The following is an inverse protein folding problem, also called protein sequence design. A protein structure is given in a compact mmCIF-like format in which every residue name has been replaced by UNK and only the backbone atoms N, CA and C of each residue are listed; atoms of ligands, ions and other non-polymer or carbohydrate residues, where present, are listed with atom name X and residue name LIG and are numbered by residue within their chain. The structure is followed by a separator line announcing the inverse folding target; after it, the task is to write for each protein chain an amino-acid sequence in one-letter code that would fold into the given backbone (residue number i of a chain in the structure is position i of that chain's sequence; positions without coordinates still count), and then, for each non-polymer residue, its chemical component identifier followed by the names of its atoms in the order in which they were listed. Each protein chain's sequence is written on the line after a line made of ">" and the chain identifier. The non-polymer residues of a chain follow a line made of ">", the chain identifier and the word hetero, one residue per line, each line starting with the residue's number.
data_IF_248398801422
#
_entry.id   IF_248398801422
#
_cell.length_a   1.000
_cell.length_b   1.000
_cell.length_c   1.000
_cell.angle_alpha   90.00
_cell.angle_beta   90.00
_cell.angle_gamma   90.00
#
_symmetry.space_group_name_H-M   'P 1'
#
loop_
_entity.id
_entity.type
_entity.pdbx_description
1 polymer ?
#
# COMPACT_ATOMS: atom_id res chain seq x y z
N UNK A 1 3.03 -23.07 20.67
CA UNK A 1 3.27 -23.53 19.22
C UNK A 1 3.23 -23.28 18.24
N UNK A 2 3.29 -22.56 16.87
CA UNK A 2 2.55 -22.66 15.94
C UNK A 2 2.96 -23.68 15.13
N UNK A 3 1.94 -24.94 14.89
CA UNK A 3 2.40 -25.79 13.98
C UNK A 3 2.59 -26.14 12.40
N UNK A 4 3.63 -26.50 12.29
CA UNK A 4 3.66 -26.39 10.21
C UNK A 4 2.53 -27.39 10.23
N UNK A 5 1.38 -27.61 9.26
CA UNK A 5 0.03 -28.53 8.88
C UNK A 5 0.17 -28.90 7.46
N UNK A 6 -0.18 -30.28 7.15
CA UNK A 6 -0.29 -30.32 5.64
C UNK A 6 -1.60 -29.30 5.23
N UNK A 7 -1.01 -29.09 3.91
CA UNK A 7 -1.68 -28.09 2.97
C UNK A 7 -3.10 -29.12 2.57
N UNK A 8 -4.47 -28.75 2.87
CA UNK A 8 -5.26 -29.85 2.12
C UNK A 8 -6.14 -29.13 1.40
N UNK A 9 -7.07 -29.71 1.05
CA UNK A 9 -8.18 -28.69 -0.04
C UNK A 9 -8.71 -27.38 0.84
N UNK A 10 -9.22 -27.73 2.01
CA UNK A 10 -9.56 -26.51 2.93
C UNK A 10 -8.57 -25.64 3.06
N UNK A 11 -7.44 -25.73 2.40
CA UNK A 11 -6.65 -24.46 2.32
C UNK A 11 -6.27 -23.75 0.91
N UNK A 12 -6.85 -24.13 -0.40
CA UNK A 12 -6.87 -23.83 -1.23
C UNK A 12 -6.89 -22.63 -1.50
N UNK A 13 -7.29 -21.99 -0.85
CA UNK A 13 -7.32 -20.47 -1.13
C UNK A 13 -5.84 -20.10 -0.90
N UNK A 14 -5.25 -20.03 -0.35
CA UNK A 14 -3.59 -20.28 -0.03
C UNK A 14 -2.64 -20.31 -1.39
N UNK A 15 -3.29 -20.82 -2.01
CA UNK A 15 -2.60 -21.53 -3.52
C UNK A 15 -2.79 -20.47 -4.38
N UNK A 16 -3.38 -19.52 -4.03
CA UNK A 16 -3.53 -18.21 -5.03
C UNK A 16 -3.68 -16.62 -4.77
N UNK A 17 -3.15 -15.78 -5.17
CA UNK A 17 -3.72 -14.02 -5.20
C UNK A 17 -4.65 -13.62 -6.39
N UNK A 18 -4.90 -12.61 -5.99
CA UNK A 18 -5.68 -11.85 -6.88
C UNK A 18 -4.86 -11.76 -8.29
N UNK A 19 -3.51 -12.41 -8.82
CA UNK A 19 -3.09 -12.50 -10.25
C UNK A 19 -4.07 -13.66 -10.91
N UNK A 20 -4.68 -14.61 -10.24
CA UNK A 20 -5.18 -15.14 -10.76
C UNK A 20 -4.47 -16.71 -11.12
N UNK A 21 -3.52 -16.81 -10.68
CA UNK A 21 -2.21 -18.08 -10.72
C UNK A 21 -2.80 -18.42 -9.47
N UNK A 22 -2.67 -20.13 -9.64
CA UNK A 22 -3.01 -20.81 -8.67
C UNK A 22 -1.57 -21.46 -8.83
N UNK A 23 -0.60 -21.99 -7.71
CA UNK A 23 0.53 -22.25 -7.24
C UNK A 23 0.10 -24.16 -6.71
N UNK A 24 1.40 -24.81 -5.78
CA UNK A 24 0.94 -25.60 -5.06
C UNK A 24 2.21 -25.84 -3.86
N UNK A 25 1.88 -26.42 -3.17
CA UNK A 25 2.47 -26.41 -1.65
C UNK A 25 1.66 -27.91 -0.75
N UNK A 26 3.14 -27.67 0.06
CA UNK A 26 3.11 -29.41 0.67
C UNK A 26 2.83 -29.16 2.03
N UNK A 27 2.73 -27.45 2.62
CA UNK A 27 2.72 -27.24 3.61
C UNK A 27 2.40 -26.38 4.18
N UNK A 28 1.47 -25.67 5.35
CA UNK A 28 1.27 -24.11 5.65
C UNK A 28 1.02 -24.18 6.98
N UNK A 29 1.84 -22.93 7.74
CA UNK A 29 2.03 -22.19 9.00
C UNK A 29 1.16 -21.03 9.47
N UNK A 30 0.94 -20.67 10.45
CA UNK A 30 0.16 -19.39 10.61
C UNK A 30 0.97 -18.94 11.87
N UNK A 31 1.71 -18.41 12.03
CA UNK A 31 2.86 -17.83 13.09
C UNK A 31 2.07 -16.36 13.92
N UNK A 32 2.09 -16.04 14.96
CA UNK A 32 1.40 -15.10 15.90
C UNK A 32 2.65 -13.90 16.18
N UNK A 33 3.75 -14.65 16.49
CA UNK A 33 4.80 -13.78 17.08
C UNK A 33 6.20 -14.08 16.20
N UNK A 34 6.86 -13.20 16.10
CA UNK A 34 8.81 -13.18 15.82
C UNK A 34 8.97 -14.96 15.69
N UNK A 35 9.16 -15.42 17.21
CA UNK A 35 9.74 -16.38 17.43
C UNK A 35 8.77 -17.51 17.47
N UNK A 36 7.38 -17.41 16.51
CA UNK A 36 6.61 -18.54 15.90
C UNK A 36 7.40 -18.68 14.58
N UNK A 37 7.65 -17.66 13.85
CA UNK A 37 8.36 -17.71 12.62
C UNK A 37 9.74 -18.23 12.41
N UNK A 38 10.43 -17.76 13.43
CA UNK A 38 12.33 -18.35 13.92
C UNK A 38 11.87 -19.89 13.86
N UNK A 39 10.78 -20.24 14.97
CA UNK A 39 10.58 -21.99 14.97
C UNK A 39 10.54 -22.48 13.32
N UNK A 40 9.03 -21.66 12.92
CA UNK A 40 8.88 -22.45 12.00
C UNK A 40 9.94 -23.07 10.83
N UNK A 41 11.07 -21.95 10.36
CA UNK A 41 12.08 -21.96 9.78
C UNK A 41 13.01 -22.96 10.78
N UNK A 42 12.96 -22.88 12.02
CA UNK A 42 14.18 -23.68 12.27
C UNK A 42 13.91 -25.46 11.90
N UNK A 43 12.30 -25.46 12.15
CA UNK A 43 11.99 -26.63 11.73
C UNK A 43 12.26 -27.03 10.66
N UNK A 44 11.92 -26.28 9.60
CA UNK A 44 11.95 -26.55 8.05
C UNK A 44 13.21 -27.00 7.68
N UNK A 45 14.40 -26.03 8.39
CA UNK A 45 15.37 -26.46 8.50
C UNK A 45 16.43 -27.48 8.65
N UNK A 46 15.51 -27.42 10.15
CA UNK A 46 15.33 -29.47 10.84
C UNK A 46 15.21 -30.81 9.62
N UNK A 47 14.24 -30.51 9.13
CA UNK A 47 13.54 -31.48 7.97
C UNK A 47 14.47 -31.54 7.01
N UNK A 48 14.88 -30.67 6.39
CA UNK A 48 15.40 -30.10 5.25
C UNK A 48 17.21 -31.25 5.40
N UNK A 49 17.31 -31.00 6.52
CA UNK A 49 18.87 -31.58 6.89
C UNK A 49 18.86 -32.97 6.66
N UNK A 50 17.68 -33.57 7.32
CA UNK A 50 17.24 -34.74 7.28
C UNK A 50 16.87 -35.68 5.63
N UNK A 51 16.66 -34.84 5.21
CA UNK A 51 16.22 -35.18 3.95
C UNK A 51 17.09 -34.94 2.85
N UNK A 52 17.93 -33.92 2.66
CA UNK A 52 19.07 -33.79 2.22
C UNK A 52 17.79 -32.80 0.84
N UNK A 53 17.24 -31.70 1.41
CA UNK A 53 16.09 -31.00 0.49
C UNK A 53 16.57 -29.77 1.06
N UNK A 54 15.59 -28.44 -0.06
CA UNK A 54 15.80 -27.14 0.44
C UNK A 54 14.35 -26.95 -0.09
N UNK A 55 13.59 -26.35 0.75
CA UNK A 55 11.82 -26.26 1.08
C UNK A 55 11.75 -24.64 0.48
N UNK A 56 11.14 -24.47 -0.63
CA UNK A 56 11.32 -22.79 -0.56
C UNK A 56 10.33 -22.73 -0.07
N UNK A 57 10.07 -21.56 0.59
CA UNK A 57 9.33 -20.55 2.07
C UNK A 57 8.23 -19.63 1.02
N UNK A 58 7.12 -19.71 0.51
CA UNK A 58 6.35 -18.38 -0.02
C UNK A 58 5.82 -17.38 1.31
N UNK A 59 5.69 -16.87 1.77
CA UNK A 59 5.41 -15.52 2.85
C UNK A 59 4.06 -14.89 2.15
N UNK A 60 3.14 -15.12 2.90
CA UNK A 60 1.90 -14.64 2.19
C UNK A 60 1.62 -13.52 3.29
N UNK A 61 0.90 -12.41 3.08
CA UNK A 61 0.00 -11.44 3.70
C UNK A 61 -1.54 -11.30 3.61
N UNK A 62 -1.95 -10.37 2.78
CA UNK A 62 -3.60 -10.57 2.14
C UNK A 62 -3.91 -11.34 0.75
N UNK A 63 -2.80 -11.28 0.45
CA UNK A 63 -2.89 -11.90 -1.18
C UNK A 63 -3.41 -11.60 -1.98
N UNK A 64 -3.66 -9.90 -1.96
CA UNK A 64 -4.08 -8.93 -2.49
C UNK A 64 -3.42 -8.58 -4.00
N UNK A 65 -1.95 -9.34 -3.50
CA UNK A 65 -1.25 -8.95 -5.34
C UNK A 65 -1.33 -9.22 -6.32
N UNK A 66 -1.37 -8.70 -7.67
CA UNK A 66 -1.61 -9.03 -8.98
C UNK A 66 -0.46 -9.13 -9.59
N UNK A 67 0.55 -9.63 -9.04
CA UNK A 67 1.89 -10.27 -10.06
C UNK A 67 2.09 -11.61 -9.25
N UNK A 68 1.50 -12.51 -8.31
CA UNK A 68 1.67 -13.78 -7.81
C UNK A 68 2.88 -13.82 -7.33
N UNK A 69 2.90 -12.81 -6.33
CA UNK A 69 4.24 -12.73 -4.74
C UNK A 69 4.02 -13.91 -4.17
N UNK A 70 2.54 -13.69 -4.18
CA UNK A 70 2.07 -14.43 -2.95
C UNK A 70 1.66 -16.15 -3.57
N UNK A 71 2.08 -16.35 -4.33
CA UNK A 71 1.46 -17.75 -4.99
C UNK A 71 2.83 -18.58 -4.86
N UNK A 72 2.49 -19.88 -4.06
CA UNK A 72 3.63 -20.65 -3.65
C UNK A 72 3.79 -21.62 -5.15
N UNK A 73 5.55 -21.44 -5.53
CA UNK A 73 5.27 -22.31 -6.55
C UNK A 73 5.87 -24.10 -6.26
N UNK A 74 5.85 -24.42 -5.03
CA UNK A 74 6.58 -25.59 -4.13
C UNK A 74 6.56 -25.13 -2.37
N UNK A 75 6.96 -26.35 -2.01
CA UNK A 75 7.47 -26.19 -0.27
C UNK A 75 6.49 -25.64 0.58
N UNK A 76 6.34 -24.88 1.41
CA UNK A 76 6.21 -24.08 2.42
C UNK A 76 5.20 -23.12 2.18
N UNK A 77 3.72 -22.58 2.80
CA UNK A 77 3.43 -21.40 2.69
C UNK A 77 3.37 -21.04 4.27
N UNK A 78 3.97 -19.93 4.55
CA UNK A 78 3.74 -19.15 5.50
C UNK A 78 2.99 -17.95 5.62
N UNK A 79 1.92 -18.10 6.17
CA UNK A 79 0.67 -16.92 5.99
C UNK A 79 0.40 -16.19 7.63
N UNK A 80 0.96 -14.76 7.48
CA UNK A 80 0.95 -14.14 8.60
C UNK A 80 0.19 -12.90 8.87
N UNK A 81 -1.31 -13.94 8.55
CA UNK A 81 -2.89 -13.37 8.84
C UNK A 81 -3.16 -13.23 10.11
N UNK A 82 -2.20 -13.99 11.36
CA UNK A 82 -2.36 -14.24 12.35
C UNK A 82 -1.46 -13.07 13.10
N UNK A 83 -0.51 -12.56 12.66
CA UNK A 83 0.61 -11.72 12.99
C UNK A 83 -0.25 -10.15 12.99
N UNK A 84 -0.99 -9.80 13.83
CA UNK A 84 -2.16 -8.64 13.38
C UNK A 84 -2.27 -7.42 14.90
N UNK A 85 -1.18 -7.46 15.41
CA UNK A 85 -1.36 -6.54 16.56
C UNK A 85 -0.47 -5.30 16.55
N UNK A 86 -1.40 -4.13 17.42
CA UNK A 86 -0.28 -3.07 17.41
C UNK A 86 0.25 -3.44 18.55
N UNK A 87 1.87 -2.84 18.33
CA UNK A 87 3.07 -2.99 19.24
C UNK A 87 3.69 -2.09 20.14
N UNK A 88 3.12 -0.84 19.68
CA UNK A 88 3.54 0.10 20.44
C UNK A 88 2.92 1.69 19.57
N UNK A 89 3.37 3.07 20.22
CA UNK A 89 3.44 3.99 19.28
C UNK A 89 4.97 4.41 19.63
N UNK A 90 5.41 5.39 19.09
CA UNK A 90 6.68 6.81 19.58
C UNK A 90 5.95 7.56 18.85
N UNK A 91 6.66 9.11 19.75
CA UNK A 91 6.08 10.35 19.07
C UNK A 91 7.79 10.97 19.82
N UNK A 92 7.80 11.76 18.49
CA UNK A 92 9.27 12.72 18.53
C UNK A 92 9.07 14.02 18.26
N UNK A 93 9.90 15.18 18.77
CA UNK A 93 9.36 16.81 18.21
C UNK A 93 10.47 16.70 16.44
N UNK A 94 9.44 16.78 15.68
CA UNK A 94 10.19 17.25 14.58
C UNK A 94 11.32 18.29 14.58
N UNK A 95 11.69 18.96 15.33
CA UNK A 95 12.84 20.10 15.75
C UNK A 95 12.02 21.39 15.26
N UNK A 96 10.76 21.65 14.52
CA UNK A 96 10.38 22.48 14.65
C UNK A 96 9.01 22.99 15.54
N UNK A 97 8.39 22.08 16.33
CA UNK A 97 7.54 22.57 17.46
C UNK A 97 6.16 21.48 17.31
N UNK A 98 6.07 20.39 16.02
CA UNK A 98 5.66 20.03 15.65
C UNK A 98 5.56 18.24 16.29
N UNK A 99 4.89 17.50 16.52
CA UNK A 99 5.03 16.43 17.41
C UNK A 99 4.53 15.19 15.80
N UNK A 100 5.76 14.49 15.50
CA UNK A 100 5.70 13.23 14.32
C UNK A 100 5.21 12.08 15.27
N UNK A 101 4.25 11.55 14.67
CA UNK A 101 3.63 10.27 15.17
C UNK A 101 4.19 9.26 14.67
N UNK A 102 4.39 7.93 15.44
CA UNK A 102 4.84 6.94 14.88
C UNK A 102 3.74 5.28 15.09
N UNK A 103 3.42 4.53 14.44
CA UNK A 103 2.88 3.33 14.88
C UNK A 103 3.56 2.40 14.91
N UNK A 104 4.44 1.49 15.40
CA UNK A 104 5.14 -0.19 15.45
C UNK A 104 3.49 -1.17 15.37
N UNK A 105 3.22 -2.07 14.68
CA UNK A 105 2.32 -2.98 14.19
C UNK A 105 2.80 -4.54 13.75
N UNK A 106 2.79 -5.38 13.65
CA UNK A 106 2.61 -6.39 12.87
C UNK A 106 2.35 -6.63 11.59
N UNK A 107 2.87 -7.72 10.76
CA UNK A 107 2.53 -7.57 9.53
C UNK A 107 1.12 -7.65 8.49
N UNK A 108 0.66 -8.57 9.60
CA UNK A 108 -0.82 -9.29 9.04
C UNK A 108 -1.93 -8.29 9.78
N UNK A 109 -1.79 -6.91 9.87
CA UNK A 109 -2.55 -6.00 10.46
C UNK A 109 -3.19 -5.39 8.62
N UNK A 110 -4.13 -5.36 8.79
CA UNK A 110 -5.28 -4.98 7.37
C UNK A 110 -5.52 -3.37 7.74
N UNK A 111 -5.16 -3.05 6.20
CA UNK A 111 -5.27 -1.47 5.85
C UNK A 111 -6.82 -1.22 6.51
N UNK A 112 -7.94 -1.13 6.01
CA UNK A 112 -9.07 -1.10 6.19
C UNK A 112 -9.15 -0.72 7.86
N UNK A 113 -8.80 -2.04 8.75
CA UNK A 113 -8.52 -2.12 10.06
C UNK A 113 -7.93 -1.06 10.87
N UNK A 114 -6.63 -0.38 10.42
CA UNK A 114 -5.65 0.61 10.54
C UNK A 114 -6.26 1.66 10.27
N UNK A 115 -7.21 2.23 8.97
CA UNK A 115 -7.74 3.60 8.62
C UNK A 115 -9.02 3.37 9.94
N UNK A 116 -9.75 3.03 9.83
CA UNK A 116 -10.72 3.14 11.33
C UNK A 116 -10.14 3.09 12.29
N UNK A 117 -9.01 2.82 12.91
CA UNK A 117 -8.43 2.66 14.24
C UNK A 117 -7.99 3.49 14.41
N UNK A 118 -7.36 4.74 13.23
CA UNK A 118 -6.45 5.87 13.53
C UNK A 118 -7.81 6.97 13.52
N UNK A 119 -8.75 6.89 12.61
CA UNK A 119 -10.18 8.03 12.27
C UNK A 119 -10.81 7.75 13.72
N UNK A 120 -10.79 6.64 14.45
CA UNK A 120 -11.74 6.43 15.63
C UNK A 120 -11.12 7.06 16.71
N UNK A 121 -9.50 7.44 16.48
CA UNK A 121 -8.58 7.23 18.18
C UNK A 121 -8.89 5.95 18.58
N UNK A 122 -9.05 5.00 18.23
CA UNK A 122 -9.36 3.94 18.86
C UNK A 122 -8.17 2.62 18.84
N UNK A 123 -6.79 3.11 18.56
CA UNK A 123 -5.80 2.04 18.44
C UNK A 123 -5.60 1.43 19.73
N UNK A 124 -5.95 -0.19 19.63
CA UNK A 124 -5.66 -0.90 20.75
C UNK A 124 -3.64 -0.41 21.53
N UNK A 125 -4.05 -0.49 22.80
CA UNK A 125 -2.83 -0.59 23.64
C UNK A 125 -2.49 -1.30 24.66
N UNK A 126 -3.37 -2.57 24.56
CA UNK A 126 -2.92 -3.60 25.49
C UNK A 126 -1.25 -4.27 25.53
N UNK A 127 -0.69 -4.25 26.65
CA UNK A 127 0.92 -4.47 26.13
C UNK A 127 2.04 -3.79 25.98
N UNK A 128 1.59 -1.90 25.62
CA UNK A 128 2.41 -1.13 25.52
C UNK A 128 3.11 -0.77 26.64
N UNK A 129 4.54 -0.47 26.76
CA UNK A 129 5.30 0.35 27.42
C UNK A 129 4.66 1.64 27.82
N UNK A 130 5.79 2.00 28.70
CA UNK A 130 5.46 3.48 29.25
C UNK A 130 5.82 4.62 28.26
N UNK A 131 6.66 4.34 27.42
CA UNK A 131 6.57 5.63 26.78
C UNK A 131 5.95 5.64 25.31
N UNK A 132 5.46 3.73 24.70
CA UNK A 132 4.29 3.81 24.31
C UNK A 132 2.99 4.31 24.16
N UNK A 133 2.83 4.51 25.68
CA UNK A 133 1.80 4.79 26.33
C UNK A 133 1.38 6.33 26.38
N UNK A 134 2.29 7.18 26.36
CA UNK A 134 3.16 8.28 26.15
C UNK A 134 2.67 8.73 25.42
N UNK A 135 3.31 8.39 23.90
CA UNK A 135 2.99 8.80 22.33
C UNK A 135 1.27 8.53 22.36
N UNK A 136 0.78 7.10 22.63
CA UNK A 136 -0.36 6.53 22.61
C UNK A 136 -1.25 8.08 22.94
N UNK A 137 -1.26 8.76 24.43
CA UNK A 137 -2.24 9.60 24.82
C UNK A 137 -1.76 10.61 24.02
N UNK A 138 -0.52 11.16 23.87
CA UNK A 138 -0.51 12.50 22.66
C UNK A 138 -1.19 12.55 21.16
N UNK A 139 -1.50 11.09 21.05
CA UNK A 139 -2.06 10.73 19.83
C UNK A 139 -3.49 10.81 19.82
N UNK A 140 -3.71 10.55 21.40
CA UNK A 140 -5.22 10.87 21.72
C UNK A 140 -5.92 11.98 21.59
N UNK A 141 -5.01 12.98 22.24
CA UNK A 141 -5.10 14.37 22.81
C UNK A 141 -4.69 15.17 21.57
N UNK A 142 -4.06 14.71 20.37
CA UNK A 142 -3.45 15.58 19.07
C UNK A 142 -4.33 15.65 18.29
N UNK A 143 -3.93 16.17 17.23
CA UNK A 143 -4.73 16.81 15.61
C UNK A 143 -4.90 15.21 14.92
N UNK A 144 -5.89 15.02 14.30
CA UNK A 144 -6.31 14.01 13.52
C UNK A 144 -4.92 13.33 12.43
N UNK A 145 -4.49 11.97 12.98
CA UNK A 145 -3.10 11.75 11.69
C UNK A 145 -4.07 10.42 10.73
N UNK A 146 -3.18 10.36 9.83
CA UNK A 146 -3.63 9.65 8.93
C UNK A 146 -2.40 8.94 8.28
N UNK A 147 -2.67 7.48 7.83
CA UNK A 147 -1.21 6.74 6.67
C UNK A 147 -2.07 6.96 5.52
N UNK A 148 -0.94 7.67 4.78
CA UNK A 148 -0.89 8.37 3.22
C UNK A 148 -1.26 6.99 1.78
N UNK A 149 -0.35 6.12 2.09
CA UNK A 149 -0.63 5.18 1.42
C UNK A 149 -1.60 4.54 1.02
N UNK A 150 -2.48 4.76 -0.64
CA UNK A 150 -3.79 4.40 -0.79
C UNK A 150 -4.00 3.48 -2.02
N UNK A 151 -4.06 2.48 -1.84
CA UNK A 151 -3.56 1.18 -2.16
C UNK A 151 -4.91 1.22 -2.50
N UNK A 152 -5.96 0.53 -3.59
CA UNK A 152 -6.93 0.37 -4.56
C UNK A 152 -7.80 -0.92 -3.22
N UNK A 153 -7.09 -1.85 -2.94
CA UNK A 153 -7.33 -2.56 -2.44
C UNK A 153 -6.91 -2.54 -0.39
N UNK A 154 -7.96 -2.44 0.13
CA UNK A 154 -8.33 -1.88 1.38
C UNK A 154 -8.16 -3.10 2.49
N UNK A 155 -8.11 -4.28 1.85
CA UNK A 155 -7.92 -5.62 2.40
C UNK A 155 -6.10 -5.90 2.40
N UNK A 156 -5.69 -5.42 2.23
CA UNK A 156 -4.08 -5.33 2.03
C UNK A 156 -3.59 -5.33 2.84
N UNK A 157 -2.56 -6.26 3.73
CA UNK A 157 -2.41 -6.63 4.81
C UNK A 157 -1.02 -5.41 4.55
N UNK A 158 -0.27 -4.94 5.87
CA UNK A 158 0.26 -3.85 6.03
C UNK A 158 2.26 -4.65 5.42
N UNK A 159 2.53 -5.62 6.31
CA UNK A 159 3.23 -6.30 5.89
C UNK A 159 3.27 -6.58 3.79
N UNK A 160 2.36 -6.89 3.73
CA UNK A 160 2.40 -7.29 2.11
C UNK A 160 2.45 -5.88 1.48
N UNK A 161 2.12 -4.73 2.32
CA UNK A 161 2.19 -3.31 1.24
C UNK A 161 3.72 -3.35 1.58
N UNK A 162 4.22 -3.33 2.31
CA UNK A 162 5.71 -2.94 2.58
C UNK A 162 6.60 -4.13 2.03
N UNK A 163 6.61 -5.05 1.56
CA UNK A 163 7.10 -6.19 0.95
C UNK A 163 6.77 -6.02 -0.53
N UNK A 164 5.23 -5.17 -0.88
CA UNK A 164 5.58 -5.05 -2.48
C UNK A 164 5.59 -3.38 -2.77
N UNK A 165 6.37 -2.72 -2.03
CA UNK A 165 6.61 -1.20 -1.51
C UNK A 165 5.16 -0.97 -2.45
N UNK A 166 3.86 -0.95 -1.94
CA UNK A 166 2.46 -0.46 -2.31
C UNK A 166 2.46 0.59 -2.59
N UNK A 167 1.66 1.42 -3.82
CA UNK A 167 1.17 2.56 -4.12
C UNK A 167 -0.32 2.49 -4.53
N UNK A 168 -0.87 3.61 -4.78
CA UNK A 168 -2.11 4.09 -4.97
C UNK A 168 -2.35 5.46 -5.82
N UNK A 169 -3.19 5.79 -5.88
CA UNK A 169 -3.86 7.27 -6.37
C UNK A 169 -3.16 8.43 -5.38
N UNK A 170 -2.67 8.46 -4.48
CA UNK A 170 -2.44 9.43 -3.46
C UNK A 170 -0.75 9.32 -3.31
N UNK A 171 -0.11 8.05 -4.13
CA UNK A 171 1.12 8.08 -4.61
C UNK A 171 1.68 9.21 -5.35
N UNK A 172 0.84 10.01 -6.24
CA UNK A 172 0.95 11.17 -6.51
C UNK A 172 1.81 12.44 -5.80
N UNK A 173 1.03 12.55 -4.78
CA UNK A 173 1.70 13.64 -3.12
C UNK A 173 2.49 12.89 -2.72
N UNK A 174 2.08 11.70 -2.02
CA UNK A 174 3.20 10.79 -0.58
C UNK A 174 4.10 9.91 -0.88
N UNK A 175 4.07 9.67 -2.34
CA UNK A 175 5.06 8.12 -2.77
C UNK A 175 4.44 7.40 -2.49
N UNK A 176 5.38 5.78 -2.75
CA UNK A 176 4.81 4.52 -2.14
C UNK A 176 4.79 4.28 -0.72
N UNK A 177 4.88 3.25 -0.25
CA UNK A 177 5.06 3.20 0.94
C UNK A 177 6.55 3.27 2.02
N UNK A 178 7.38 3.20 0.61
CA UNK A 178 8.76 2.73 1.28
C UNK A 178 9.07 4.22 2.42
N UNK A 179 8.64 5.90 1.99
CA UNK A 179 9.17 6.56 2.84
C UNK A 179 8.59 6.90 3.84
N UNK A 180 7.52 6.01 4.11
CA UNK A 180 6.37 6.36 5.64
C UNK A 180 7.00 4.94 6.73
N UNK A 181 8.30 3.97 6.08
CA UNK A 181 8.47 2.75 6.70
C UNK A 181 10.03 3.41 7.20
N UNK A 182 9.54 3.65 9.10
CA UNK A 182 10.76 3.90 9.92
C UNK A 182 11.61 3.07 10.32
N UNK A 183 11.04 1.56 10.52
CA UNK A 183 11.95 0.61 11.45
C UNK A 183 11.00 -0.69 10.68
N UNK A 184 11.74 -1.59 10.61
CA UNK A 184 11.46 -3.01 10.39
C UNK A 184 12.13 -3.76 11.29
N UNK A 185 11.81 -5.35 11.45
CA UNK A 185 12.34 -6.31 12.44
C UNK A 185 12.01 -7.68 11.38
N UNK A 186 13.26 -7.80 10.60
CA UNK A 186 13.01 -9.24 9.53
C UNK A 186 13.56 -10.19 10.13
N UNK A 187 12.78 -11.29 9.86
CA UNK A 187 13.90 -13.17 10.26
C UNK A 187 14.07 -13.16 8.85
N UNK A 188 15.40 -13.44 8.54
CA UNK A 188 16.23 -14.63 7.87
C UNK A 188 15.96 -15.37 8.04
N UNK A 189 16.14 -16.46 6.41
CA UNK A 189 16.18 -17.63 6.15
C UNK A 189 16.79 -18.65 7.13
N UNK A 190 18.03 -18.29 8.01
CA UNK A 190 18.25 -18.79 8.74
C UNK A 190 18.05 -18.99 10.23
N UNK A 191 17.05 -18.18 10.62
CA UNK A 191 16.77 -17.86 11.86
C UNK A 191 17.17 -16.68 12.68
N UNK A 192 18.33 -15.51 11.67
CA UNK A 192 18.41 -14.78 12.26
C UNK A 192 17.65 -13.25 12.13
N UNK A 193 17.59 -12.56 13.51
CA UNK A 193 16.64 -11.20 13.18
C UNK A 193 17.67 -10.25 12.80
N UNK A 194 17.10 -9.37 12.16
CA UNK A 194 17.59 -7.41 11.67
C UNK A 194 16.92 -6.76 12.40
N UNK A 195 17.30 -5.66 13.34
CA UNK A 195 16.18 -4.86 13.96
C UNK A 195 17.00 -3.65 13.31
N UNK A 196 15.91 -3.14 11.98
CA UNK A 196 16.48 -1.70 11.15
C UNK A 196 15.75 -0.64 11.54
N UNK A 197 16.11 0.40 11.40
CA UNK A 197 15.56 1.99 12.02
C UNK A 197 16.52 2.89 10.96
N UNK A 198 15.57 3.65 10.07
CA UNK A 198 15.81 4.77 9.07
C UNK A 198 16.78 5.37 9.60
N UNK A 199 18.28 5.92 8.86
CA UNK A 199 18.71 6.26 9.25
C UNK A 199 20.22 5.85 9.86
N UNK A 200 20.15 4.64 10.41
CA UNK A 200 20.94 3.76 11.50
C UNK A 200 22.13 3.09 10.42
N UNK A 201 21.33 2.66 9.64
CA UNK A 201 22.69 2.12 8.87
C UNK A 201 22.28 2.84 7.77
N UNK A 202 23.54 2.86 6.40
CA UNK A 202 23.45 3.50 5.01
C UNK A 202 24.27 2.34 4.54
N UNK A 203 24.09 2.92 3.32
CA UNK A 203 25.30 2.46 2.32
C UNK A 203 26.63 3.39 2.27
N UNK A 204 27.52 2.52 2.47
CA UNK A 204 28.77 2.79 2.06
C UNK A 204 29.57 2.27 1.03
N UNK A 205 30.38 3.15 0.46
CA UNK A 205 31.04 2.23 -0.99
C UNK A 205 30.50 1.05 -1.71
N UNK A 206 29.18 1.44 -1.66
CA UNK A 206 28.53 -0.15 -2.50
C UNK A 206 27.89 -1.13 -1.09
N UNK A 207 27.91 -1.13 -0.47
CA UNK A 207 27.97 -2.29 1.01
C UNK A 207 27.22 -1.39 1.98
N UNK A 208 26.17 -2.24 1.92
CA UNK A 208 25.45 -2.48 3.29
C UNK A 208 26.01 -3.12 4.71
N UNK A 209 26.55 -2.82 5.71
CA UNK A 209 26.85 -3.85 6.77
C UNK A 209 25.55 -3.72 7.88
N UNK A 210 25.64 -4.84 7.86
CA UNK A 210 23.99 -5.48 8.76
C UNK A 210 24.24 -6.34 10.04
N UNK A 211 24.08 -5.48 10.90
CA UNK A 211 24.02 -6.33 12.02
C UNK A 211 23.06 -7.00 12.82
N UNK A 212 22.98 -8.43 12.97
CA UNK A 212 21.74 -9.20 13.57
C UNK A 212 21.68 -9.16 15.06
N UNK A 213 20.74 -9.62 15.61
CA UNK A 213 20.50 -9.08 17.03
C UNK A 213 20.74 -10.40 17.92
N UNK A 214 21.55 -11.34 17.08
CA UNK A 214 22.61 -12.45 17.64
C UNK A 214 23.82 -12.36 17.18
N UNK A 215 24.26 -11.18 16.85
CA UNK A 215 25.93 -10.59 16.83
C UNK A 215 26.41 -10.92 15.62
N UNK A 216 25.77 -11.79 14.49
CA UNK A 216 26.23 -12.30 13.13
C UNK A 216 26.31 -10.45 12.39
N UNK A 217 27.67 -10.51 11.74
CA UNK A 217 27.76 -9.50 10.77
C UNK A 217 27.14 -9.68 9.31
N UNK A 218 26.82 -9.24 8.22
CA UNK A 218 26.34 -9.47 6.96
C UNK A 218 26.63 -7.87 6.02
N UNK A 219 27.35 -8.58 5.03
CA UNK A 219 27.64 -7.42 4.20
C UNK A 219 27.07 -7.74 2.86
N UNK A 220 26.10 -6.83 2.84
CA UNK A 220 25.50 -6.95 1.42
C UNK A 220 26.05 -5.97 0.07
N UNK A 221 26.34 -6.30 -0.91
CA UNK A 221 27.17 -5.76 -1.70
C UNK A 221 25.53 -4.90 -2.37
N UNK A 222 25.73 -4.18 -2.60
CA UNK A 222 24.49 -2.81 -2.88
C UNK A 222 24.75 -3.19 -4.83
N UNK A 223 23.58 -3.54 -5.22
CA UNK A 223 23.75 -3.59 -6.93
C UNK A 223 24.26 -1.81 -7.43
N UNK A 224 25.09 -1.97 -9.21
CA UNK A 224 25.56 -0.74 -9.25
C UNK A 224 24.43 -0.83 -10.53
N UNK A 225 22.98 -0.74 -10.89
CA UNK A 225 22.45 -0.36 -11.49
C UNK A 225 21.64 1.33 -11.25
N UNK A 226 21.32 1.52 -11.87
CA UNK A 226 20.94 3.23 -11.66
C UNK A 226 18.77 2.63 -11.61
N UNK A 227 18.59 3.05 -10.94
CA UNK A 227 16.97 3.16 -10.36
C UNK A 227 16.50 3.82 -11.18
N UNK A 228 15.02 3.87 -11.83
CA UNK A 228 14.01 4.84 -12.49
C UNK A 228 14.07 6.23 -12.02
N UNK A 229 13.95 7.08 -12.17
CA UNK A 229 13.60 8.39 -12.05
C UNK A 229 11.96 8.57 -11.61
N UNK A 230 11.10 8.02 -11.95
CA UNK A 230 9.82 7.60 -11.65
C UNK A 230 8.99 6.83 -11.21
N UNK A 231 7.94 6.91 -10.66
CA UNK A 231 7.15 5.51 -9.90
C UNK A 231 7.53 4.43 -10.75
N UNK A 232 8.17 3.05 -9.61
CA UNK A 232 8.74 1.93 -10.24
C UNK A 232 8.23 1.02 -9.19
N UNK A 233 8.10 0.21 -9.30
CA UNK A 233 8.26 -1.26 -8.77
C UNK A 233 9.18 -2.34 -9.12
N UNK A 234 10.48 -2.06 -9.73
CA UNK A 234 11.12 -3.09 -10.46
C UNK A 234 12.14 -3.55 -9.41
N UNK A 235 12.48 -4.82 -9.20
CA UNK A 235 13.60 -5.39 -8.35
C UNK A 235 13.89 -4.59 -7.10
N UNK A 236 15.12 -5.22 -6.45
CA UNK A 236 15.36 -4.33 -5.27
C UNK A 236 15.82 -3.16 -5.41
N UNK A 237 15.51 -2.31 -4.63
CA UNK A 237 16.21 -0.78 -4.32
C UNK A 237 17.70 -0.87 -4.12
N UNK A 238 18.19 0.09 -4.83
CA UNK A 238 19.30 0.30 -4.78
C UNK A 238 19.49 1.91 -5.41
N UNK A 239 20.52 2.34 -4.37
CA UNK A 239 20.94 3.73 -4.70
C UNK A 239 22.12 4.37 -4.07
N UNK A 240 22.86 5.26 -4.33
CA UNK A 240 24.33 5.28 -3.14
C UNK A 240 23.65 6.28 -2.07
N UNK A 241 24.45 5.58 -0.74
CA UNK A 241 23.61 5.93 0.23
C UNK A 241 22.39 5.73 1.13
N UNK A 242 21.90 4.91 0.53
CA UNK A 242 20.54 4.33 0.29
C UNK A 242 20.47 3.78 2.08
N UNK A 243 19.20 3.67 2.75
CA UNK A 243 19.02 2.70 4.57
C UNK A 243 18.74 1.13 3.82
N UNK A 244 19.28 0.51 5.04
CA UNK A 244 18.94 -0.60 4.97
C UNK A 244 17.81 -0.82 4.95
N UNK A 245 16.66 -0.09 5.52
CA UNK A 245 15.72 -0.58 5.75
C UNK A 245 14.80 -0.39 4.21
N UNK A 246 15.50 -0.17 3.43
CA UNK A 246 15.07 0.25 1.70
C UNK A 246 15.19 -1.13 1.00
N UNK A 247 16.50 -1.79 1.54
CA UNK A 247 16.53 -3.41 0.80
C UNK A 247 15.16 -4.11 0.93
N UNK A 248 14.87 -3.94 2.30
CA UNK A 248 13.56 -5.31 2.19
C UNK A 248 11.87 -4.91 2.24
N UNK A 249 12.03 -3.05 1.62
CA UNK A 249 10.91 -2.73 1.09
C UNK A 249 10.47 -2.74 -0.35
N UNK A 250 9.81 -3.68 -0.65
CA UNK A 250 9.63 -4.27 -1.86
C UNK A 250 10.41 -5.61 -2.06
N UNK A 251 10.83 -5.86 -1.25
CA UNK A 251 11.50 -7.31 -1.54
C UNK A 251 11.08 -8.66 -1.99
N UNK A 252 9.54 -8.79 -1.75
CA UNK A 252 8.52 -9.47 -1.82
C UNK A 252 8.43 -10.44 -1.07
N UNK A 253 9.50 -10.61 0.06
CA UNK A 253 9.45 -11.24 1.30
C UNK A 253 10.60 -12.17 0.90
N UNK A 254 11.40 -11.77 -0.12
CA UNK A 254 12.78 -12.91 -0.56
C UNK A 254 13.67 -12.87 -0.23
N UNK A 255 14.15 -11.54 0.92
CA UNK A 255 15.22 -11.47 1.30
C UNK A 255 14.88 -11.69 2.87
N UNK A 256 13.91 -12.11 3.28
CA UNK A 256 13.36 -12.52 4.71
C UNK A 256 11.69 -12.02 5.01
N UNK A 257 11.82 -12.43 6.69
CA UNK A 257 10.08 -12.66 7.07
C UNK A 257 9.92 -11.00 7.57
N UNK A 258 9.40 -10.33 7.17
CA UNK A 258 9.06 -9.14 7.68
C UNK A 258 7.98 -9.46 9.14
N UNK A 259 8.64 -9.24 10.10
CA UNK A 259 7.75 -9.43 11.68
C UNK A 259 7.00 -8.30 12.47
N UNK A 260 8.08 -7.37 12.37
CA UNK A 260 7.34 -5.80 12.84
C UNK A 260 7.80 -4.39 11.78
N UNK A 261 6.61 -3.89 11.77
CA UNK A 261 6.87 -2.60 11.08
C UNK A 261 6.80 -1.33 11.75
N UNK A 262 7.28 -0.17 11.87
CA UNK A 262 7.17 1.18 12.53
C UNK A 262 6.94 2.20 11.50
N UNK A 263 5.43 2.61 10.95
CA UNK A 263 5.04 3.77 10.17
C UNK A 263 5.13 4.43 10.61
N UNK A 264 5.50 5.99 9.70
CA UNK A 264 4.97 7.60 10.20
C UNK A 264 3.64 7.70 9.89
N UNK A 265 2.91 8.42 11.00
CA UNK A 265 1.57 8.88 10.50
C UNK A 265 1.38 10.40 10.17
N UNK A 266 1.04 10.53 9.38
CA UNK A 266 0.98 12.30 8.91
C UNK A 266 0.00 13.23 9.16
N UNK A 267 -0.22 14.43 9.49
CA UNK A 267 -1.14 15.06 9.99
C UNK A 267 -2.63 15.03 8.68
N UNK A 268 -3.95 14.44 9.14
CA UNK A 268 -4.79 14.81 8.67
C UNK A 268 -4.74 16.17 7.78
N UNK A 269 -4.87 16.36 6.17
CA UNK A 269 -5.44 17.51 5.95
C UNK A 269 -6.94 18.37 6.42
N UNK A 270 -7.14 19.26 6.60
CA UNK A 270 -8.47 20.12 7.01
C UNK A 270 -9.23 20.05 6.01
N UNK A 271 -8.79 19.90 4.87
CA UNK A 271 -10.22 20.29 3.81
C UNK A 271 -9.15 19.05 2.56
N UNK A 272 -10.86 17.86 2.01
CA UNK A 272 -10.49 17.00 0.97
C UNK A 272 -11.38 17.40 -0.08
N UNK A 273 -11.05 17.92 -1.11
CA UNK A 273 -12.43 17.53 -1.85
C UNK A 273 -11.67 17.01 -3.36
N UNK A 274 -12.47 16.20 -4.33
CA UNK A 274 -12.80 15.45 -5.22
C UNK A 274 -13.19 16.28 -6.48
N UNK A 275 -12.44 16.22 -7.45
CA UNK A 275 -12.59 17.40 -8.83
C UNK A 275 -12.69 16.26 -10.04
N UNK A 276 -13.90 15.75 -10.62
CA UNK A 276 -14.19 15.33 -11.92
C UNK A 276 -14.02 16.24 -12.95
N UNK A 277 -13.20 16.08 -13.90
CA UNK A 277 -13.15 16.84 -14.90
C UNK A 277 -13.08 16.57 -16.40
N UNK A 278 -14.43 16.75 -16.99
CA UNK A 278 -14.49 16.07 -18.18
C UNK A 278 -14.56 16.85 -19.75
N UNK A 279 -14.12 15.97 -20.77
CA UNK A 279 -13.34 16.21 -22.23
C UNK A 279 -14.42 15.80 -23.15
N UNK A 280 -14.17 16.61 -24.02
CA UNK A 280 -14.89 16.03 -25.24
C UNK A 280 -13.22 15.36 -26.13
N UNK A 281 -12.70 15.27 -26.00
CA UNK A 281 -11.47 15.13 -26.79
C UNK A 281 -10.00 14.63 -25.48
N UNK A 282 -9.81 13.88 -26.33
CA UNK A 282 -8.22 13.38 -24.58
C UNK A 282 -6.90 14.06 -24.77
N UNK A 283 -6.73 14.77 -26.43
CA UNK A 283 -5.63 15.70 -26.02
C UNK A 283 -6.07 16.72 -24.92
N UNK A 284 -7.50 17.69 -24.71
CA UNK A 284 -7.80 18.20 -24.21
C UNK A 284 -7.35 17.80 -22.54
N UNK A 285 -7.71 16.79 -22.01
CA UNK A 285 -7.53 15.67 -21.13
C UNK A 285 -5.87 15.96 -20.52
N UNK A 286 -5.12 15.97 -21.47
CA UNK A 286 -3.88 15.72 -21.66
C UNK A 286 -2.55 17.11 -21.39
N UNK A 287 -3.07 18.01 -22.30
CA UNK A 287 -2.82 19.16 -22.26
C UNK A 287 -3.34 19.83 -20.41
N UNK A 288 -4.53 19.46 -20.41
CA UNK A 288 -5.00 20.15 -18.80
C UNK A 288 -4.23 19.48 -18.01
N UNK A 289 -3.61 18.33 -18.07
CA UNK A 289 -2.95 17.05 -17.10
C UNK A 289 -1.42 17.87 -17.41
N UNK A 290 -0.84 17.88 -17.99
CA UNK A 290 0.60 18.70 -18.24
C UNK A 290 0.44 20.20 -17.12
N UNK A 291 -0.45 20.76 -17.66
CA UNK A 291 -0.37 22.21 -17.09
C UNK A 291 -0.61 21.79 -15.05
N UNK A 292 -2.16 21.47 -15.01
CA UNK A 292 -2.29 21.04 -13.66
C UNK A 292 -1.43 20.49 -12.63
N UNK A 293 -0.28 19.60 -13.18
CA UNK A 293 0.73 18.77 -12.33
C UNK A 293 1.54 20.07 -12.04
N UNK A 294 1.46 21.45 -12.85
CA UNK A 294 2.55 22.62 -12.69
C UNK A 294 1.73 23.61 -11.81
N UNK A 295 0.99 23.55 -11.87
CA UNK A 295 -0.19 24.63 -11.21
C UNK A 295 -0.96 24.72 -9.61
N UNK A 296 -1.79 23.14 -9.43
CA UNK A 296 -2.32 22.86 -8.99
C UNK A 296 -1.31 21.97 -7.79
N UNK A 297 -1.22 23.07 -6.22
CA UNK A 297 -0.36 22.82 -5.69
C UNK A 297 -1.14 21.97 -4.67
N UNK A 298 -2.03 21.64 -4.70
CA UNK A 298 -2.65 20.69 -3.19
C UNK A 298 -3.74 20.19 -4.27
N UNK A 299 -2.62 19.23 -5.39
CA UNK A 299 -3.27 17.88 -5.85
C UNK A 299 -2.63 16.59 -4.74
N UNK A 300 -3.63 16.03 -4.48
CA UNK A 300 -2.74 14.63 -3.99
C UNK A 300 -2.95 12.61 -4.51
N UNK A 301 -3.97 13.53 -5.41
CA UNK A 301 -3.94 12.15 -6.77
C UNK A 301 -4.43 13.03 -8.03
N UNK A 302 -4.13 12.32 -8.97
CA UNK A 302 -4.83 12.79 -10.23
C UNK A 302 -4.94 11.41 -11.08
N UNK A 303 -5.86 11.03 -11.88
CA UNK A 303 -5.88 9.61 -12.50
C UNK A 303 -6.64 9.85 -13.77
N UNK A 304 -6.75 9.55 -14.44
CA UNK A 304 -7.43 9.48 -15.83
C UNK A 304 -8.21 8.16 -16.31
N UNK A 305 -9.05 8.60 -16.88
CA UNK A 305 -10.39 7.84 -17.20
C UNK A 305 -10.36 8.14 -18.70
N UNK A 306 -10.32 6.92 -19.63
CA UNK A 306 -10.56 6.89 -21.03
C UNK A 306 -12.32 6.27 -21.75
N UNK A 307 -12.27 6.69 -22.76
CA UNK A 307 -13.86 6.21 -23.26
C UNK A 307 -13.91 5.10 -22.54
N UNK A 308 -13.27 4.35 -23.32
CA UNK A 308 -13.11 2.94 -23.01
C UNK A 308 -14.02 2.44 -21.31
N UNK A 309 -13.43 3.55 -20.16
CA UNK A 309 -13.43 3.00 -19.17
C UNK A 309 -14.62 3.69 -18.67
N UNK A 310 -14.97 4.79 -19.31
CA UNK A 310 -16.20 5.44 -18.56
C UNK A 310 -17.69 4.54 -19.61
N UNK A 311 -17.27 4.12 -20.83
CA UNK A 311 -18.40 3.46 -21.36
C UNK A 311 -18.97 2.04 -20.64
N UNK A 312 -17.84 1.57 -20.06
CA UNK A 312 -18.00 0.06 -19.05
C UNK A 312 -18.74 0.83 -17.77
N UNK A 313 -17.92 1.81 -17.50
CA UNK A 313 -19.43 2.11 -16.14
C UNK A 313 -20.69 2.33 -16.56
N UNK A 314 -20.88 3.25 -17.72
CA UNK A 314 -22.30 3.61 -18.44
C UNK A 314 -22.56 2.21 -18.56
N UNK A 315 -22.04 1.13 -19.22
CA UNK A 315 -22.86 -0.04 -19.33
C UNK A 315 -23.06 -0.72 -17.78
N UNK A 316 -22.48 -1.11 -17.24
CA UNK A 316 -22.45 -1.42 -15.73
C UNK A 316 -23.74 -0.65 -14.90
N UNK A 317 -23.86 0.98 -14.93
CA UNK A 317 -24.67 1.20 -14.52
C UNK A 317 -26.13 0.63 -14.96
N UNK A 318 -26.32 0.76 -16.46
CA UNK A 318 -27.44 -0.08 -16.64
C UNK A 318 -28.13 -1.42 -16.39
N UNK A 319 -26.80 -2.41 -16.40
CA UNK A 319 -26.86 -3.89 -16.54
C UNK A 319 -26.76 -4.65 -15.57
N UNK A 320 -26.26 -3.86 -14.38
CA UNK A 320 -25.95 -4.58 -12.83
C UNK A 320 -26.61 -3.79 -12.21
N UNK A 321 -27.14 -4.25 -10.97
CA UNK A 321 -27.95 -3.97 -10.08
C UNK A 321 -27.20 -3.14 -9.09
N UNK A 322 -25.33 -3.96 -8.56
CA UNK A 322 -24.63 -3.45 -7.80
C UNK A 322 -24.34 -2.02 -8.61
N UNK A 323 -24.24 -1.56 -9.60
CA UNK A 323 -23.69 0.19 -9.79
C UNK A 323 -24.43 0.83 -10.56
N UNK A 324 -26.15 0.36 -10.28
CA UNK A 324 -26.97 1.42 -10.53
C UNK A 324 -27.20 2.71 -9.73
N UNK A 325 -26.32 2.96 -8.79
CA UNK A 325 -26.31 4.38 -8.67
C UNK A 325 -25.07 4.95 -8.80
N UNK A 326 -24.07 4.22 -9.66
CA UNK A 326 -23.32 5.23 -10.73
C UNK A 326 -23.64 6.49 -11.14
N UNK A 327 -22.88 7.62 -10.56
CA UNK A 327 -22.72 9.08 -11.14
C UNK A 327 -23.18 8.74 -12.59
N UNK A 328 -24.03 9.85 -13.73
CA UNK A 328 -24.11 9.73 -15.17
C UNK A 328 -23.25 10.43 -15.46
N UNK A 329 -22.51 10.00 -16.25
CA UNK A 329 -20.98 11.45 -16.89
C UNK A 329 -21.83 12.33 -17.53
N UNK A 330 -20.97 13.29 -17.78
CA UNK A 330 -21.41 14.35 -18.61
C UNK A 330 -22.21 13.92 -20.32
N UNK A 331 -23.36 14.60 -20.69
CA UNK A 331 -23.31 14.03 -22.12
C UNK A 331 -21.97 14.61 -23.14
N UNK A 332 -21.73 13.79 -23.86
CA UNK A 332 -20.25 14.08 -25.10
C UNK A 332 -19.00 13.82 -24.28
N UNK A 333 -18.95 13.79 -23.01
CA UNK A 333 -17.77 13.16 -22.25
C UNK A 333 -16.76 11.66 -22.83
N UNK A 334 -15.60 11.79 -23.15
CA UNK A 334 -15.25 10.88 -23.79
C UNK A 334 -14.12 10.74 -22.71
N UNK A 335 -13.57 11.37 -22.01
CA UNK A 335 -12.51 11.32 -20.93
C UNK A 335 -12.46 11.74 -20.01
N UNK A 336 -12.29 11.89 -18.62
CA UNK A 336 -12.30 12.23 -17.20
C UNK A 336 -11.17 12.60 -16.68
N UNK A 337 -10.35 13.12 -15.51
CA UNK A 337 -9.51 13.88 -15.28
C UNK A 337 -10.07 13.85 -13.66
N UNK A 338 -9.82 13.08 -12.88
CA UNK A 338 -9.91 12.93 -11.65
C UNK A 338 -8.85 13.95 -10.90
N UNK A 339 -8.76 14.54 -10.21
CA UNK A 339 -8.19 15.24 -9.23
C UNK A 339 -8.41 15.72 -7.46
N UNK A 340 -7.90 15.13 -6.66
CA UNK A 340 -8.35 15.10 -5.44
C UNK A 340 -7.23 16.30 -4.96
N UNK A 341 -7.95 16.92 -4.08
CA UNK A 341 -7.53 18.20 -3.57
C UNK A 341 -7.00 18.13 -2.11
N UNK A 342 -5.79 18.32 -1.19
CA UNK A 342 -6.08 17.84 -0.06
C UNK A 342 -5.12 19.47 0.47
N UNK A 343 -6.06 20.32 1.29
CA UNK A 343 -5.52 21.70 1.57
C UNK A 343 -6.02 21.93 2.73
N UNK A 344 -5.03 22.96 3.13
CA UNK A 344 -5.23 23.40 4.53
C UNK A 344 -6.50 24.52 5.10
N UNK A 345 -7.21 24.78 3.96
CA UNK A 345 -8.11 25.38 4.79
C UNK A 345 -9.00 25.36 3.43
N UNK A 346 -10.70 25.82 3.25
CA UNK A 346 -11.92 25.74 2.56
C UNK A 346 -11.04 26.92 1.13
N UNK A 347 -10.83 28.16 1.61
CA UNK A 347 -10.47 29.49 0.79
C UNK A 347 -9.18 28.89 -0.01
N UNK A 348 -8.02 28.25 0.37
CA UNK A 348 -7.47 27.60 -0.50
C UNK A 348 -7.85 26.42 -1.30
N UNK A 349 -8.58 25.77 -1.23
CA UNK A 349 -9.33 24.38 -1.87
C UNK A 349 -10.16 25.34 -2.72
N UNK A 350 -10.85 26.51 -2.66
CA UNK A 350 -11.58 27.05 -3.82
C UNK A 350 -10.20 27.86 -4.72
N UNK A 351 -9.33 28.44 -3.94
CA UNK A 351 -8.25 28.86 -5.15
C UNK A 351 -8.00 28.03 -6.27
N UNK A 352 -7.81 26.16 -5.50
CA UNK A 352 -7.70 25.75 -6.41
C UNK A 352 -8.53 25.31 -7.61
N UNK A 353 -9.72 25.23 -6.89
CA UNK A 353 -10.95 25.06 -8.03
C UNK A 353 -11.12 26.20 -8.72
N UNK A 354 -10.53 27.14 -8.60
CA UNK A 354 -10.83 28.31 -9.97
C UNK A 354 -9.56 28.10 -11.03
N UNK A 355 -8.39 27.76 -10.07
CA UNK A 355 -7.34 27.62 -11.07
C UNK A 355 -7.95 26.29 -11.86
N UNK A 356 -8.38 24.90 -11.41
CA UNK A 356 -8.97 23.62 -12.27
C UNK A 356 -9.87 24.42 -13.85
N UNK A 357 -10.57 25.43 -12.95
CA UNK A 357 -11.59 26.12 -13.93
C UNK A 357 -10.82 27.15 -14.76
N UNK A 358 -10.03 27.39 -14.62
CA UNK A 358 -9.16 28.34 -15.86
C UNK A 358 -8.19 27.77 -16.42
N UNK A 359 -8.04 26.31 -16.07
CA UNK A 359 -7.16 25.46 -16.75
C UNK A 359 -7.84 24.44 -17.98
N UNK A 360 -9.05 24.48 -17.77
CA UNK A 360 -10.31 23.91 -18.80
C UNK A 360 -10.69 24.68 -19.42
N UNK A 361 -10.88 25.98 -18.89
CA UNK A 361 -11.07 27.11 -20.51
C UNK A 361 -9.85 27.23 -21.63
N UNK A 362 -8.92 27.02 -20.98
CA UNK A 362 -7.12 27.39 -21.58
C UNK A 362 -7.44 26.69 -22.82
N UNK A 363 -7.50 24.69 -22.38
CA UNK A 363 -7.48 23.78 -23.12
C UNK A 363 -9.30 23.96 -24.00
N UNK A 364 -9.88 24.66 -24.17
CA UNK A 364 -11.12 25.14 -24.58
C UNK A 364 -12.37 23.42 -24.36
N UNK A 365 -12.50 23.46 -22.86
CA UNK A 365 -12.79 22.69 -22.14
C UNK A 365 -14.33 23.09 -21.50
N UNK A 366 -15.45 22.75 -21.41
CA UNK A 366 -16.28 23.36 -20.77
C UNK A 366 -16.48 22.96 -19.28
N UNK A 367 -16.39 23.82 -18.15
CA UNK A 367 -16.00 23.93 -16.92
C UNK A 367 -17.25 23.43 -16.52
N UNK A 368 -18.62 23.57 -16.79
CA UNK A 368 -20.02 23.45 -16.28
C UNK A 368 -20.04 21.74 -16.14
N UNK A 369 -19.11 20.98 -16.90
CA UNK A 369 -19.73 19.61 -16.97
C UNK A 369 -18.16 19.02 -16.10
N UNK A 370 -17.98 19.88 -14.53
CA UNK A 370 -17.29 19.12 -13.38
C UNK A 370 -17.90 18.61 -12.47
N UNK A 371 -18.28 17.73 -11.84
CA UNK A 371 -18.07 17.09 -10.51
C UNK A 371 -17.44 17.44 -9.41
N UNK A 372 -17.95 18.14 -8.33
CA UNK A 372 -17.11 18.76 -6.77
C UNK A 372 -17.65 18.01 -6.22
N UNK A 373 -17.17 17.06 -5.20
CA UNK A 373 -17.08 16.81 -3.95
C UNK A 373 -16.33 16.93 -2.78
N UNK A 374 -17.43 17.79 -2.15
CA UNK A 374 -16.75 18.77 -1.46
C UNK A 374 -17.00 18.25 0.23
N UNK A 375 -19.00 17.43 -0.09
CA UNK A 375 -19.52 16.75 1.32
C UNK A 375 -18.52 15.49 1.13
N UNK A 376 -18.99 14.40 2.34
CA UNK A 376 -18.87 13.12 2.60
C UNK A 376 -19.25 12.50 1.72
N UNK A 377 -20.13 12.80 1.58
CA UNK A 377 -21.73 11.83 0.49
C UNK A 377 -21.46 11.59 -0.70
N UNK A 378 -20.68 12.95 -1.49
CA UNK A 378 -20.50 13.31 -3.13
C UNK A 378 -18.77 13.08 -2.87
N UNK A 379 -17.86 12.83 -1.82
CA UNK A 379 -16.66 12.10 -1.91
C UNK A 379 -16.80 10.44 -1.76
N UNK A 380 -17.64 10.11 -1.36
CA UNK A 380 -18.28 8.51 -1.79
C UNK A 380 -18.48 8.09 -2.70
N UNK A 381 -19.85 8.93 -3.19
CA UNK A 381 -19.95 8.63 -4.91
C UNK A 381 -19.03 8.84 -5.92
N UNK A 382 -18.36 9.80 -5.56
CA UNK A 382 -16.66 9.73 -6.83
C UNK A 382 -15.92 8.41 -6.65
N UNK A 383 -15.49 7.93 -4.91
CA UNK A 383 -14.66 7.01 -4.86
C UNK A 383 -15.31 6.19 -5.42
N UNK A 384 -16.66 5.45 -5.50
CA UNK A 384 -17.47 4.58 -5.51
C UNK A 384 -17.42 4.39 -7.09
N UNK A 385 -17.80 5.67 -8.33
CA UNK A 385 -16.92 6.15 -9.80
C UNK A 385 -15.88 5.40 -10.07
N UNK A 386 -14.74 5.60 -9.39
CA UNK A 386 -13.45 5.56 -9.52
C UNK A 386 -13.00 4.15 -9.40
N UNK A 387 -13.48 3.39 -8.57
CA UNK A 387 -13.38 1.81 -7.47
C UNK A 387 -14.10 0.96 -8.87
N UNK A 388 -14.92 0.85 -9.53
CA UNK A 388 -16.19 0.84 -10.09
C UNK A 388 -15.07 0.17 -11.68
N UNK A 389 -14.68 0.97 -12.16
CA UNK A 389 -13.64 0.68 -13.36
C UNK A 389 -12.65 -0.65 -13.09
N UNK A 390 -12.06 -0.98 -12.21
CA UNK A 390 -10.99 -1.88 -11.70
C UNK A 390 -11.97 -2.89 -11.34
N UNK A 391 -13.27 -2.98 -10.90
CA UNK A 391 -14.15 -4.29 -10.72
C UNK A 391 -15.06 -4.30 -11.62
N UNK A 392 -15.12 -3.39 -12.43
CA UNK A 392 -15.93 -3.70 -14.14
C UNK A 392 -15.26 -4.75 -14.79
N UNK A 393 -13.88 -4.15 -14.92
CA UNK A 393 -12.84 -4.76 -16.03
C UNK A 393 -12.34 -6.33 -15.36
N UNK A 394 -12.43 -6.47 -13.96
CA UNK A 394 -12.54 -7.82 -13.04
C UNK A 394 -13.33 -8.80 -13.49
N UNK A 395 -14.84 -7.98 -13.39
CA UNK A 395 -15.87 -9.05 -14.02
C UNK A 395 -16.02 -9.12 -15.72
N UNK A 396 -15.19 -8.37 -15.88
CA UNK A 396 -15.46 -8.99 -17.86
C UNK A 396 -14.37 -9.80 -18.10
N UNK A 397 -12.96 -9.72 -17.31
CA UNK A 397 -11.87 -10.99 -17.74
C UNK A 397 -12.68 -12.36 -16.88
N UNK A 398 -13.07 -12.38 -15.76
CA UNK A 398 -13.79 -13.40 -15.18
C UNK A 398 -15.09 -13.92 -16.37
N UNK A 399 -15.63 -13.52 -16.89
CA UNK A 399 -16.95 -13.92 -17.57
C UNK A 399 -16.33 -14.08 -19.13
N UNK A 400 -15.69 -13.89 -19.68
CA UNK A 400 -14.02 -14.49 -20.74
C UNK A 400 -13.67 -15.40 -20.29
N UNK A 401 -12.99 -15.57 -19.53
CA UNK A 401 -12.45 -17.07 -18.96
C UNK A 401 -13.54 -18.22 -18.71
N UNK A 402 -14.96 -17.80 -18.77
CA UNK A 402 -16.09 -18.50 -18.72
C UNK A 402 -16.18 -19.59 -19.87
N UNK A 403 -15.98 -18.93 -21.06
CA UNK A 403 -16.24 -19.20 -22.29
C UNK A 403 -15.18 -19.19 -23.56
N UNK A 404 -13.92 -19.07 -22.59
CA UNK A 404 -12.54 -18.59 -23.55
C UNK A 404 -11.55 -19.14 -22.27
N UNK A 405 -11.47 -20.55 -21.66
CA UNK A 405 -10.61 -20.65 -20.78
C UNK A 405 -8.92 -20.87 -20.53
#
# INVERSE_FOLDING_TARGET
>A
MTKIQQLTLEFGEYLKDESRSCGHADTISFPRTTDDVRQVLAELASLDEERGTCTPVCVQGGRTGLAAGAVPASGHVMNLSKMNAYLGMRACDDGRGATRLFVRVQPGLVLSQRRSDLADKNIPCAGFDDASMAAWRAFQEGPEVFFPTDPTEVSATIGGMVACNASGARSYRYGAVRPHVSALRVVLADGQTLALTRGQVKEHDGVLSLTTEQGGCIEVPVPAYTMPSVKNASGYYAAPGMDAVDLFVGSDGTLGVICEIELELLAAPAVTWGVSCFFEQEQQAMDFTCAARERITCASAMEFFDEAALAILAHQRTTSRAFATLPVTPEGARCCIFVELVCQSEDKAYEELWEIADLMEQVGADESRTWVARTDLDREAQRFFRHAVPESVNMLIDERRKTDP
#
